data_IF_689636954715
#
_entry.id   IF_689636954715
#
_cell.length_a   1.000
_cell.length_b   1.000
_cell.length_c   1.000
_cell.angle_alpha   90.00
_cell.angle_beta   90.00
_cell.angle_gamma   90.00
#
_symmetry.space_group_name_H-M   'P 1'
#
loop_
_entity.id
_entity.type
_entity.pdbx_description
1 polymer ?
#
# COMPACT_ATOMS: atom_id res chain seq x y z
N UNK A 1 -17.81 -9.35 54.06
CA UNK A 1 -18.28 -9.88 52.95
C UNK A 1 -18.24 -8.69 51.34
N UNK A 2 -17.42 -9.36 50.63
CA UNK A 2 -17.86 -8.27 49.68
C UNK A 2 -18.93 -8.98 48.70
N UNK A 3 -20.02 -7.99 48.33
CA UNK A 3 -21.11 -8.31 47.84
C UNK A 3 -20.96 -8.70 46.47
N UNK A 4 -21.76 -9.62 45.81
CA UNK A 4 -21.78 -10.21 44.59
C UNK A 4 -21.79 -9.23 43.26
N UNK A 5 -22.26 -7.91 43.41
CA UNK A 5 -21.99 -7.16 42.72
C UNK A 5 -20.56 -6.73 42.42
N UNK A 6 -20.15 -6.28 43.77
CA UNK A 6 -18.07 -5.72 43.66
C UNK A 6 -17.50 -7.16 43.13
N UNK A 7 -17.87 -8.89 42.98
CA UNK A 7 -16.88 -9.49 42.27
C UNK A 7 -17.42 -9.32 40.76
N UNK A 8 -18.67 -9.06 40.59
CA UNK A 8 -19.22 -9.21 39.10
C UNK A 8 -17.80 -8.06 38.08
N UNK A 9 -18.29 -6.97 39.09
CA UNK A 9 -17.43 -5.89 38.74
C UNK A 9 -15.48 -6.10 38.29
N UNK A 10 -15.40 -6.87 39.27
CA UNK A 10 -14.07 -6.92 39.63
C UNK A 10 -13.72 -8.11 38.63
N UNK A 11 -14.17 -8.90 38.31
CA UNK A 11 -14.14 -10.16 37.08
C UNK A 11 -14.61 -9.21 35.93
N UNK A 12 -15.08 -8.58 35.14
CA UNK A 12 -15.95 -7.47 34.67
C UNK A 12 -14.37 -7.04 33.82
N UNK A 13 -13.91 -6.13 35.11
CA UNK A 13 -12.47 -5.47 34.96
C UNK A 13 -11.47 -6.05 34.73
N UNK A 14 -11.38 -7.95 35.68
CA UNK A 14 -10.26 -8.62 34.92
C UNK A 14 -10.59 -8.81 33.79
N UNK A 15 -11.62 -9.31 32.95
CA UNK A 15 -11.62 -9.87 31.81
C UNK A 15 -11.43 -8.90 30.60
N UNK A 16 -11.88 -7.75 30.82
CA UNK A 16 -11.72 -6.40 30.06
C UNK A 16 -9.90 -6.29 29.91
N UNK A 17 -9.33 -6.14 31.44
CA UNK A 17 -7.96 -6.25 31.16
C UNK A 17 -7.22 -7.25 30.41
N UNK A 18 -7.58 -8.73 30.83
CA UNK A 18 -7.16 -9.90 30.22
C UNK A 18 -7.15 -9.84 28.73
N UNK A 19 -8.08 -9.17 28.14
CA UNK A 19 -9.12 -8.98 26.81
C UNK A 19 -7.89 -7.85 25.57
N UNK A 20 -7.73 -6.96 26.96
CA UNK A 20 -6.59 -5.63 26.38
C UNK A 20 -5.31 -5.93 26.08
N UNK A 21 -4.85 -7.56 26.87
CA UNK A 21 -3.28 -7.76 26.54
C UNK A 21 -3.10 -8.77 25.81
N UNK A 22 -4.56 -9.05 25.06
CA UNK A 22 -4.26 -10.41 23.77
C UNK A 22 -4.85 -9.94 22.81
N UNK A 23 -4.81 -8.24 22.68
CA UNK A 23 -5.31 -8.07 21.26
C UNK A 23 -4.11 -7.17 20.36
N UNK A 24 -3.93 -7.33 19.05
CA UNK A 24 -3.04 -6.68 18.32
C UNK A 24 -3.04 -5.26 18.15
N UNK A 25 -1.80 -4.61 18.45
CA UNK A 25 -1.89 -3.16 18.33
C UNK A 25 -1.32 -3.03 17.03
N UNK A 26 -1.78 -2.69 16.12
CA UNK A 26 -1.47 -1.79 14.63
C UNK A 26 -0.53 -0.47 14.60
N UNK A 27 0.21 0.03 14.31
CA UNK A 27 1.14 1.37 14.33
C UNK A 27 0.57 1.75 12.91
N UNK A 28 0.29 2.65 12.37
CA UNK A 28 0.11 3.24 10.91
C UNK A 28 -1.28 2.91 10.67
N UNK A 29 -2.01 3.38 9.99
CA UNK A 29 -3.47 3.49 9.51
C UNK A 29 -3.65 3.40 7.91
N UNK A 30 -2.12 3.24 6.82
CA UNK A 30 -2.28 3.24 5.63
C UNK A 30 -2.98 1.89 5.36
N UNK A 31 -2.44 1.72 3.72
CA UNK A 31 -3.29 0.42 3.58
C UNK A 31 -2.72 -0.73 3.96
N UNK A 32 -1.35 -0.84 4.22
CA UNK A 32 -0.99 -1.84 4.78
C UNK A 32 -1.61 -2.23 6.52
N UNK A 33 -1.79 -1.23 7.49
CA UNK A 33 -2.33 -0.93 8.18
C UNK A 33 -3.46 -1.54 8.40
N UNK A 34 -4.33 -0.97 7.44
CA UNK A 34 -5.77 -1.53 7.37
C UNK A 34 -6.17 -2.72 6.81
N UNK A 35 -5.61 -3.46 6.27
CA UNK A 35 -5.39 -4.40 5.45
C UNK A 35 -5.12 -5.47 6.31
N UNK A 36 -3.92 -5.51 7.35
CA UNK A 36 -3.33 -5.86 8.39
C UNK A 36 -4.50 -6.36 9.13
N UNK A 37 -5.21 -5.50 9.20
CA UNK A 37 -6.27 -5.40 10.26
C UNK A 37 -7.41 -6.35 10.53
N UNK A 38 -7.76 -6.07 9.01
CA UNK A 38 -9.19 -6.54 8.18
C UNK A 38 -8.75 -8.19 8.36
N UNK A 39 -7.65 -8.85 7.73
CA UNK A 39 -7.25 -9.78 8.04
C UNK A 39 -7.17 -11.03 9.54
N UNK A 40 -6.72 -9.95 10.53
CA UNK A 40 -6.65 -10.47 11.45
C UNK A 40 -7.85 -10.52 12.21
N UNK A 41 -8.81 -9.55 11.81
CA UNK A 41 -10.38 -8.63 13.08
C UNK A 41 -11.16 -10.58 11.92
N UNK A 42 -10.88 -10.36 10.68
CA UNK A 42 -12.01 -11.30 9.43
C UNK A 42 -11.57 -13.09 10.48
N UNK A 43 -10.26 -13.02 10.97
CA UNK A 43 -9.87 -14.27 11.58
C UNK A 43 -10.47 -14.67 13.21
N UNK A 44 -10.72 -13.48 13.52
CA UNK A 44 -11.20 -12.97 15.20
C UNK A 44 -10.71 -12.80 16.19
N UNK A 45 -9.48 -12.22 15.82
CA UNK A 45 -8.25 -10.90 16.36
C UNK A 45 -8.76 -10.04 16.96
N UNK A 46 -8.75 -9.73 18.22
CA UNK A 46 -9.25 -8.02 18.61
C UNK A 46 -8.01 -7.27 18.70
N UNK A 47 -8.37 -5.84 17.52
CA UNK A 47 -7.37 -5.45 16.90
C UNK A 47 -7.32 -3.91 17.40
N UNK A 48 -6.48 -3.33 17.89
CA UNK A 48 -6.36 -1.57 17.84
C UNK A 48 -5.64 -1.06 17.00
N UNK A 49 -6.15 -0.63 15.95
CA UNK A 49 -4.97 0.34 14.92
C UNK A 49 -4.99 1.82 15.59
N UNK A 50 -3.65 2.34 15.44
CA UNK A 50 -2.84 3.43 16.12
C UNK A 50 -2.71 4.36 14.01
N UNK A 51 -3.19 5.72 14.44
CA UNK A 51 -2.90 6.53 13.33
C UNK A 51 -2.89 7.83 13.98
N UNK A 52 -1.61 8.55 13.62
CA UNK A 52 -1.04 9.76 13.76
C UNK A 52 -1.72 10.54 13.90
N UNK A 53 -2.15 10.83 12.32
CA UNK A 53 -3.16 11.80 11.65
C UNK A 53 -4.72 11.15 11.35
N UNK A 54 -5.21 11.40 10.02
CA UNK A 54 -6.49 10.68 9.58
C UNK A 54 -5.78 9.40 8.79
N UNK A 55 -6.52 8.25 8.84
CA UNK A 55 -6.56 7.00 8.00
C UNK A 55 -6.45 7.42 7.10
N UNK A 56 -4.83 6.65 6.47
CA UNK A 56 -4.96 6.69 4.72
C UNK A 56 -4.50 8.16 4.17
N UNK A 57 -4.65 9.30 4.93
CA UNK A 57 -3.49 10.33 4.13
C UNK A 57 -2.34 10.75 3.78
N UNK A 58 -1.65 9.52 4.10
CA UNK A 58 0.09 9.35 3.54
C UNK A 58 -0.40 8.69 2.61
N UNK A 59 0.87 8.14 1.79
CA UNK A 59 1.02 7.55 0.64
C UNK A 59 0.17 6.65 0.22
N UNK A 60 -0.13 5.75 0.87
CA UNK A 60 -1.88 5.15 0.55
C UNK A 60 -3.03 5.97 -0.49
N UNK A 61 -3.06 7.02 -0.15
CA UNK A 61 -3.86 8.37 -0.63
C UNK A 61 -3.38 8.34 -1.50
N UNK A 62 -1.95 8.78 -1.85
CA UNK A 62 -1.10 9.78 -2.61
C UNK A 62 -1.06 9.04 -3.87
N UNK A 63 -1.04 7.40 -3.74
CA UNK A 63 -0.07 6.96 -4.91
C UNK A 63 -1.27 6.11 -6.18
N UNK A 64 -0.82 5.98 -7.34
CA UNK A 64 -1.72 5.99 -8.55
C UNK A 64 -2.49 4.88 -8.49
N UNK A 65 -2.22 3.95 -7.71
CA UNK A 65 -3.32 3.06 -8.02
C UNK A 65 -3.00 1.60 -9.05
N UNK A 66 -2.18 1.92 -9.70
CA UNK A 66 -1.62 0.78 -10.77
C UNK A 66 -1.77 -0.70 -10.08
N UNK A 67 -2.79 -1.53 -9.82
CA UNK A 67 -2.81 -2.95 -10.11
C UNK A 67 -1.13 -4.06 -10.07
N UNK A 68 0.01 -3.32 -10.77
CA UNK A 68 0.99 -3.73 -11.10
C UNK A 68 2.13 -3.41 -10.90
N UNK A 69 3.50 -3.79 -10.65
CA UNK A 69 4.69 -3.27 -10.73
C UNK A 69 4.71 -2.34 -11.82
N UNK A 70 5.52 -0.88 -12.11
CA UNK A 70 5.22 -0.26 -13.00
C UNK A 70 5.74 -0.78 -14.53
N UNK A 71 7.10 -1.77 -13.92
CA UNK A 71 7.78 -2.55 -14.62
C UNK A 71 8.02 -4.03 -14.37
N UNK A 72 7.22 -5.38 -14.17
CA UNK A 72 7.05 -6.07 -13.24
C UNK A 72 8.45 -7.21 -13.92
N UNK A 73 8.80 -6.87 -14.75
CA UNK A 73 10.08 -7.66 -15.37
C UNK A 73 11.75 -7.29 -14.53
N UNK A 74 11.62 -6.08 -14.13
CA UNK A 74 12.62 -5.21 -13.30
C UNK A 74 12.86 -5.72 -12.02
N UNK A 75 11.59 -6.58 -11.27
CA UNK A 75 12.13 -6.49 -9.90
C UNK A 75 12.28 -7.86 -9.56
N UNK A 76 12.97 -8.07 -8.49
CA UNK A 76 12.97 -9.57 -7.80
C UNK A 76 11.93 -10.31 -7.74
N UNK A 77 12.18 -11.38 -7.74
CA UNK A 77 11.29 -12.98 -7.70
C UNK A 77 10.29 -12.75 -6.47
N UNK A 78 10.84 -12.10 -5.49
CA UNK A 78 10.11 -11.51 -3.99
C UNK A 78 8.85 -10.96 -4.54
N UNK A 79 9.47 -9.80 -5.13
CA UNK A 79 8.31 -9.01 -5.36
C UNK A 79 7.40 -9.00 -6.75
N UNK A 80 7.88 -10.06 -7.12
CA UNK A 80 7.05 -10.64 -8.78
C UNK A 80 5.74 -12.02 -7.57
N UNK A 81 6.28 -12.61 -6.46
CA UNK A 81 5.53 -14.06 -5.75
C UNK A 81 4.21 -12.88 -5.10
N UNK A 82 4.92 -11.35 -4.32
CA UNK A 82 3.78 -10.95 -3.39
C UNK A 82 2.65 -10.25 -4.94
N UNK A 83 3.22 -9.51 -5.86
CA UNK A 83 2.66 -9.03 -6.68
C UNK A 83 1.74 -9.64 -7.37
N UNK A 84 1.86 -10.94 -7.61
CA UNK A 84 1.40 -11.75 -8.74
C UNK A 84 -0.23 -12.72 -8.02
N UNK A 85 -0.03 -13.12 -6.68
CA UNK A 85 -0.59 -13.47 -5.48
C UNK A 85 -2.08 -12.02 -5.66
N UNK A 86 -1.40 -10.96 -5.40
CA UNK A 86 -2.40 -9.60 -5.07
C UNK A 86 -3.18 -9.40 -6.50
N UNK A 87 -2.76 -9.54 -7.33
CA UNK A 87 -3.43 -8.89 -8.42
C UNK A 87 -4.83 -10.22 -8.69
N UNK A 88 -4.22 -10.97 -8.56
CA UNK A 88 -5.66 -12.46 -8.62
C UNK A 88 -6.71 -12.00 -7.41
N UNK A 89 -6.47 -11.36 -6.62
CA UNK A 89 -6.70 -11.25 -5.04
C UNK A 89 -7.68 -9.86 -5.34
N UNK A 90 -7.03 -8.86 -6.28
CA UNK A 90 -7.77 -7.29 -6.23
C UNK A 90 -9.24 -7.26 -6.63
N UNK A 91 -10.00 -8.08 -7.63
CA UNK A 91 -11.66 -8.09 -7.99
C UNK A 91 -12.15 -8.85 -6.59
N UNK A 92 -11.75 -9.74 -6.14
CA UNK A 92 -12.90 -10.05 -4.99
C UNK A 92 -12.72 -9.71 -3.64
N UNK A 93 -11.66 -8.49 -3.81
CA UNK A 93 -11.44 -7.67 -2.68
C UNK A 93 -12.09 -6.60 -2.64
N UNK A 94 -11.91 -6.17 -4.22
CA UNK A 94 -13.01 -4.82 -4.17
C UNK A 94 -14.36 -5.41 -4.09
N UNK A 95 -15.38 -6.57 -4.44
CA UNK A 95 -16.37 -6.95 -4.28
C UNK A 95 -16.45 -7.37 -3.04
N UNK A 96 -15.91 -7.42 -1.87
CA UNK A 96 -16.40 -7.99 -0.74
C UNK A 96 -16.19 -6.31 0.01
N UNK A 97 -15.32 -5.49 -0.15
CA UNK A 97 -15.75 -4.30 0.76
C UNK A 97 -16.79 -3.50 -0.07
N UNK A 98 -17.23 -3.95 -1.58
CA UNK A 98 -18.31 -2.45 -1.67
C UNK A 98 -19.35 -3.63 -1.15
N UNK A 99 -19.85 -4.99 -1.19
CA UNK A 99 -20.66 -5.56 -0.59
C UNK A 99 -20.91 -5.46 1.04
N UNK A 100 -20.02 -5.16 1.86
CA UNK A 100 -19.80 -4.89 3.16
C UNK A 100 -20.01 -3.34 3.53
N UNK A 101 -19.75 -2.47 2.81
CA UNK A 101 -19.73 -1.26 2.98
C UNK A 101 -20.31 -0.32 2.55
N UNK A 102 -20.66 -0.44 0.86
CA UNK A 102 -21.93 -0.03 -0.35
C UNK A 102 -20.78 0.96 -0.52
N UNK A 103 -19.09 1.15 -0.28
CA UNK A 103 -17.97 2.23 -1.21
C UNK A 103 -17.11 1.09 -1.86
N UNK A 104 -17.40 1.32 -2.65
CA UNK A 104 -16.48 0.70 -4.53
C UNK A 104 -15.33 1.65 -4.32
N UNK A 105 -14.81 0.45 -4.00
CA UNK A 105 -12.99 1.09 -4.04
C UNK A 105 -12.67 1.13 -5.84
N UNK A 106 -13.65 0.95 -6.93
CA UNK A 106 -13.07 1.17 -7.95
C UNK A 106 -11.88 0.24 -8.60
N UNK A 107 -12.27 -0.93 -8.18
CA UNK A 107 -10.93 -1.91 -8.86
C UNK A 107 -11.67 -2.22 -10.13
N UNK A 108 -10.74 -1.18 -10.74
CA UNK A 108 -11.01 -1.29 -13.00
C UNK A 108 -10.10 -2.05 -13.42
N UNK A 109 -10.08 -3.10 -14.24
CA UNK A 109 -9.33 -3.61 -14.89
C UNK A 109 -9.62 -2.79 -16.75
N UNK A 110 -8.09 -2.01 -16.79
CA UNK A 110 -8.31 -1.31 -18.32
C UNK A 110 -7.62 -1.85 -19.24
N UNK A 111 -6.48 -2.95 -18.72
CA UNK A 111 -5.08 -2.57 -19.15
C UNK A 111 -4.30 -1.94 -19.08
N UNK A 112 -2.68 -2.32 -18.90
CA UNK A 112 -1.62 -1.19 -19.27
C UNK A 112 -1.09 -1.51 -20.84
N UNK A 113 -1.01 -0.20 -21.56
CA UNK A 113 0.16 -0.18 -22.53
C UNK A 113 1.64 0.37 -22.33
N UNK A 114 2.90 -0.09 -22.23
CA UNK A 114 4.08 0.36 -22.34
C UNK A 114 4.76 0.72 -23.54
N UNK A 115 5.50 1.69 -24.20
CA UNK A 115 5.46 2.15 -24.89
C UNK A 115 7.14 2.76 -25.06
N UNK A 116 7.32 2.60 -26.44
CA UNK A 116 8.88 2.18 -26.68
C UNK A 116 10.10 2.03 -25.95
N UNK A 117 9.79 0.65 -25.16
CA UNK A 117 10.79 0.26 -24.08
C UNK A 117 11.68 -0.47 -24.20
N UNK A 118 12.95 0.34 -24.13
CA UNK A 118 14.37 -0.52 -24.38
C UNK A 118 14.43 -1.76 -24.21
N UNK A 119 14.02 -2.66 -23.23
CA UNK A 119 13.66 -3.41 -22.49
C UNK A 119 12.91 -4.16 -22.93
N UNK A 120 12.35 -4.36 -24.21
CA UNK A 120 10.67 -5.06 -24.35
C UNK A 120 11.23 -6.52 -24.98
N UNK A 121 11.92 -7.01 -24.93
CA UNK A 121 12.61 -9.03 -24.86
C UNK A 121 12.70 -9.29 -24.04
N UNK A 122 13.10 -8.73 -22.60
CA UNK A 122 13.37 -8.73 -21.27
C UNK A 122 11.92 -9.02 -20.99
N UNK A 123 11.07 -7.99 -21.58
CA UNK A 123 9.69 -8.01 -20.68
C UNK A 123 8.42 -9.22 -21.27
N UNK A 124 9.26 -9.57 -22.58
CA UNK A 124 8.32 -10.63 -22.75
C UNK A 124 8.94 -11.75 -23.22
N UNK A 125 9.72 -12.14 -22.01
CA UNK A 125 10.69 -13.18 -22.33
C UNK A 125 10.04 -13.70 -20.47
N UNK A 126 10.16 -12.24 -19.60
CA UNK A 126 9.44 -12.78 -18.38
C UNK A 126 8.23 -13.05 -18.54
N UNK A 127 7.24 -12.62 -19.21
CA UNK A 127 5.65 -12.84 -19.31
C UNK A 127 6.00 -13.99 -19.95
N UNK A 128 6.81 -14.86 -20.14
CA UNK A 128 6.26 -16.22 -20.65
C UNK A 128 6.83 -17.11 -19.49
N UNK A 129 7.85 -16.82 -19.00
CA UNK A 129 8.17 -17.34 -17.55
C UNK A 129 7.53 -17.87 -16.59
N UNK A 130 7.12 -16.10 -16.16
CA UNK A 130 6.03 -15.94 -14.78
C UNK A 130 4.16 -16.26 -15.45
N UNK A 131 4.11 -16.65 -16.80
CA UNK A 131 2.33 -17.05 -17.24
C UNK A 131 1.89 -16.04 -17.05
N UNK A 132 2.22 -14.54 -17.53
CA UNK A 132 1.45 -13.48 -17.58
C UNK A 132 1.11 -12.87 -19.14
N UNK A 133 -0.11 -12.37 -19.48
CA UNK A 133 -0.94 -12.18 -20.95
C UNK A 133 -0.28 -11.05 -21.18
N UNK A 134 1.02 -10.84 -21.28
CA UNK A 134 1.93 -9.56 -21.48
C UNK A 134 2.02 -10.21 -22.93
N UNK A 135 1.73 -9.24 -23.95
CA UNK A 135 2.14 -9.06 -25.61
C UNK A 135 2.47 -8.14 -26.44
N UNK A 136 3.19 -8.48 -27.75
CA UNK A 136 4.05 -7.38 -28.65
C UNK A 136 1.97 -7.15 -29.57
N UNK A 137 2.34 -5.84 -29.58
CA UNK A 137 0.79 -5.73 -29.97
C UNK A 137 1.31 -4.04 -31.46
N UNK A 138 0.55 -4.26 -32.83
CA UNK A 138 0.79 -2.83 -33.37
C UNK A 138 0.59 -1.84 -32.92
N UNK A 139 1.28 -0.62 -32.42
CA UNK A 139 1.28 0.72 -32.64
C UNK A 139 -0.38 1.54 -32.88
N UNK A 140 -0.73 1.06 -34.06
CA UNK A 140 -1.82 1.53 -34.86
C UNK A 140 -3.15 0.66 -34.06
N UNK A 141 -2.77 -0.45 -33.22
CA UNK A 141 -3.69 -0.99 -32.65
C UNK A 141 -4.01 -0.51 -30.93
N UNK A 142 -2.62 0.08 -30.83
CA UNK A 142 -2.29 0.67 -29.63
C UNK A 142 -3.52 2.18 -29.81
N UNK A 143 -3.08 2.85 -30.76
CA UNK A 143 -4.06 4.04 -31.44
C UNK A 143 -5.38 3.36 -31.26
N UNK A 144 -5.87 3.02 -31.95
CA UNK A 144 -7.17 2.53 -31.90
C UNK A 144 -7.88 2.36 -30.65
N UNK A 145 -7.41 1.59 -29.60
CA UNK A 145 -7.86 1.41 -28.66
C UNK A 145 -7.87 2.32 -27.67
N UNK A 146 -6.81 3.48 -27.92
CA UNK A 146 -6.52 4.68 -27.30
C UNK A 146 -6.70 5.85 -28.35
N UNK A 147 -7.58 6.73 -28.54
CA UNK A 147 -7.61 7.29 -29.82
C UNK A 147 -6.78 8.60 -29.31
N UNK A 148 -6.74 9.06 -28.51
CA UNK A 148 -6.10 10.41 -27.44
C UNK A 148 -4.72 10.00 -27.45
N UNK A 149 -4.13 8.81 -27.87
CA UNK A 149 -2.61 8.73 -27.62
C UNK A 149 -1.84 9.63 -28.27
N UNK A 150 -0.72 10.02 -27.89
CA UNK A 150 0.34 10.85 -28.85
C UNK A 150 1.03 10.10 -30.31
N UNK A 151 1.67 11.09 -30.79
CA UNK A 151 2.12 10.61 -31.90
C UNK A 151 3.48 10.10 -31.37
N UNK A 152 3.98 9.06 -32.74
CA UNK A 152 5.83 8.83 -32.38
C UNK A 152 6.09 7.98 -32.15
N UNK A 153 5.22 7.25 -31.16
CA UNK A 153 5.67 5.90 -30.81
C UNK A 153 5.93 4.82 -31.85
N UNK A 154 6.89 4.04 -31.68
CA UNK A 154 7.24 2.93 -32.78
C UNK A 154 6.68 1.40 -32.06
N UNK A 155 6.91 1.48 -30.87
CA UNK A 155 6.27 -0.11 -30.33
C UNK A 155 5.76 0.30 -28.51
N UNK A 156 5.08 -1.06 -29.16
CA UNK A 156 3.77 -0.75 -27.79
C UNK A 156 4.03 -2.71 -27.31
N UNK A 157 3.65 -3.09 -26.17
CA UNK A 157 3.27 -3.77 -25.19
C UNK A 157 1.88 -4.35 -24.12
N UNK A 158 1.24 -4.87 -24.04
CA UNK A 158 0.08 -4.38 -23.98
C UNK A 158 -0.44 -5.81 -22.62
N UNK A 159 -0.84 -5.83 -21.57
CA UNK A 159 -1.19 -6.43 -20.46
C UNK A 159 -2.48 -6.00 -20.41
N UNK A 160 -3.82 -6.70 -20.65
CA UNK A 160 -4.97 -6.75 -20.58
C UNK A 160 -5.48 -7.02 -19.60
N UNK A 161 -5.00 -7.64 -18.33
CA UNK A 161 -5.64 -8.13 -16.74
C UNK A 161 -4.90 -6.82 -16.01
N UNK A 162 -4.34 -6.02 -16.03
CA UNK A 162 -3.49 -5.13 -15.29
C UNK A 162 -5.35 -4.10 -14.70
N UNK A 163 -5.25 -4.52 -13.96
CA UNK A 163 -6.42 -2.97 -13.51
C UNK A 163 -5.30 -2.12 -12.61
N UNK A 164 -6.57 -0.96 -11.98
CA UNK A 164 -6.11 0.05 -11.52
C UNK A 164 -7.38 0.45 -10.19
N UNK A 165 -7.09 0.81 -9.12
CA UNK A 165 -7.56 0.97 -7.80
C UNK A 165 -7.81 2.65 -7.16
N UNK A 166 -8.58 2.82 -7.06
CA UNK A 166 -8.80 4.18 -6.48
C UNK A 166 -8.75 4.74 -4.97
N UNK A 167 -7.51 4.84 -4.86
CA UNK A 167 -6.78 4.80 -3.36
C UNK A 167 -7.50 5.32 -2.10
N UNK A 168 -8.01 6.85 -2.20
CA UNK A 168 -8.64 7.47 -1.60
C UNK A 168 -10.05 6.39 -1.24
N UNK A 169 -10.72 5.80 -2.07
CA UNK A 169 -12.11 5.16 -2.01
C UNK A 169 -11.53 3.40 -1.67
N UNK A 170 -10.22 3.00 -1.85
CA UNK A 170 -10.21 1.72 -1.24
C UNK A 170 -9.69 2.04 0.18
N UNK A 171 -9.03 2.95 0.66
CA UNK A 171 -9.02 3.42 2.24
C UNK A 171 -10.29 3.35 3.09
N UNK A 172 -10.84 4.49 2.31
CA UNK A 172 -12.62 4.64 3.03
C UNK A 172 -13.34 3.45 3.23
N UNK A 173 -12.79 2.60 2.09
CA UNK A 173 -13.72 1.38 2.07
C UNK A 173 -13.55 0.32 3.50
N UNK A 174 -12.06 0.00 3.32
CA UNK A 174 -11.11 -0.22 4.38
C UNK A 174 -11.55 -0.06 6.28
N UNK A 175 -11.60 1.35 5.92
CA UNK A 175 -11.96 2.01 7.17
C UNK A 175 -13.24 1.58 7.42
N UNK A 176 -14.59 1.69 6.67
CA UNK A 176 -15.47 1.50 7.46
C UNK A 176 -15.62 -0.04 7.50
N UNK A 177 -15.20 -0.67 7.06
CA UNK A 177 -15.40 -2.22 6.59
C UNK A 177 -14.74 -2.46 7.88
N UNK A 178 -13.70 -2.05 8.38
CA UNK A 178 -12.74 -2.07 10.20
C UNK A 178 -14.10 -1.53 11.01
N UNK A 179 -14.25 -0.57 10.85
CA UNK A 179 -15.32 0.08 11.96
C UNK A 179 -16.60 -0.86 12.06
N UNK A 180 -17.02 -1.54 11.25
CA UNK A 180 -18.65 -2.98 11.20
C UNK A 180 -17.86 -3.91 11.62
N UNK A 181 -16.86 -4.09 12.25
CA UNK A 181 -16.00 -5.56 12.41
C UNK A 181 -16.23 -5.67 14.60
N UNK A 182 -16.47 -6.67 14.95
CA UNK A 182 -16.41 -6.99 16.43
C UNK A 182 -15.04 -6.97 16.70
N UNK A 183 -14.62 -6.11 18.02
CA UNK A 183 -13.44 -6.10 18.20
C UNK A 183 -12.21 -5.33 17.54
N UNK A 184 -12.63 -4.41 17.12
CA UNK A 184 -12.02 -3.48 16.22
C UNK A 184 -11.67 -2.57 16.49
N UNK A 185 -11.27 -1.35 16.80
CA UNK A 185 -10.56 -0.38 17.73
C UNK A 185 -9.85 0.69 16.63
N UNK A 186 -10.45 2.01 16.11
CA UNK A 186 -9.55 2.64 15.57
C UNK A 186 -9.61 3.55 16.25
N UNK A 187 -7.95 4.29 16.33
CA UNK A 187 -7.72 5.92 17.05
C UNK A 187 -7.11 6.35 15.90
N UNK A 188 -7.59 7.24 15.45
CA UNK A 188 -6.98 8.31 14.72
C UNK A 188 -6.73 9.50 15.89
N UNK A 189 -5.54 10.73 14.98
CA UNK A 189 -5.19 11.50 15.63
C UNK A 189 -4.17 10.90 17.12
N UNK A 190 -3.73 9.42 17.20
CA UNK A 190 -3.11 9.13 17.83
C UNK A 190 -2.14 8.95 17.54
N UNK A 191 -0.73 9.40 17.76
CA UNK A 191 0.55 9.50 17.54
C UNK A 191 1.18 8.35 18.39
N UNK A 192 2.19 7.09 18.11
CA UNK A 192 3.16 6.73 19.14
C UNK A 192 4.41 6.93 18.66
N UNK A 193 4.58 7.30 19.91
CA UNK A 193 6.47 8.06 20.22
C UNK A 193 7.17 6.54 20.79
N UNK A 194 6.95 5.47 20.60
CA UNK A 194 7.96 4.75 21.16
C UNK A 194 6.99 3.38 21.63
N UNK A 195 7.83 1.70 22.23
CA UNK A 195 7.41 0.65 22.81
C UNK A 195 7.36 0.69 24.40
N UNK A 196 6.79 -0.06 24.52
CA UNK A 196 6.60 -0.37 25.64
C UNK A 196 7.23 -1.77 26.32
N UNK A 197 8.57 -2.00 26.67
CA UNK A 197 8.98 -3.12 27.22
C UNK A 197 8.90 -3.95 28.71
N UNK A 198 8.72 -5.05 28.40
CA UNK A 198 9.44 -5.80 29.49
C UNK A 198 10.59 -6.89 29.50
N UNK A 199 11.44 -6.63 29.79
CA UNK A 199 12.71 -7.11 29.04
C UNK A 199 12.82 -7.01 27.59
N UNK A 200 12.86 -8.20 26.83
CA UNK A 200 13.00 -8.75 25.62
C UNK A 200 11.96 -8.71 25.11
N UNK A 201 10.65 -8.44 25.95
CA UNK A 201 9.08 -8.53 25.66
C UNK A 201 8.58 -7.19 24.66
N UNK A 202 8.11 -6.66 23.66
CA UNK A 202 6.84 -5.65 23.56
C UNK A 202 5.63 -6.00 23.92
N UNK A 203 5.57 -5.04 24.91
CA UNK A 203 3.96 -5.32 25.28
C UNK A 203 3.05 -4.23 24.84
N UNK A 204 3.36 -3.51 24.15
CA UNK A 204 2.50 -2.53 23.58
C UNK A 204 3.49 -1.11 23.07
N UNK A 205 2.56 0.24 23.11
CA UNK A 205 3.08 1.16 22.45
C UNK A 205 3.21 2.50 23.77
N UNK A 206 3.88 3.62 23.31
CA UNK A 206 3.80 4.91 24.19
C UNK A 206 3.02 5.83 22.95
N UNK A 207 1.96 6.50 23.44
CA UNK A 207 0.93 7.42 23.53
C UNK A 207 0.92 9.14 24.32
N UNK A 208 0.48 10.07 23.63
CA UNK A 208 0.39 11.14 24.55
C UNK A 208 -0.29 10.85 25.44
N UNK A 209 -1.45 9.89 25.47
CA UNK A 209 -2.46 9.65 26.16
C UNK A 209 -2.60 8.53 27.23
N UNK A 210 -1.38 8.31 27.32
CA UNK A 210 -0.54 6.76 27.55
C UNK A 210 -0.55 5.48 27.26
N UNK A 211 0.13 4.62 27.98
CA UNK A 211 0.43 3.19 26.95
C UNK A 211 -0.70 2.64 26.38
N UNK A 212 -0.69 2.32 25.47
CA UNK A 212 -1.80 1.01 25.10
C UNK A 212 -1.29 -0.55 24.97
N UNK A 213 -1.17 -0.95 25.50
CA UNK A 213 -0.72 -2.65 25.67
C UNK A 213 -1.56 -3.59 24.79
N UNK A 214 -0.61 -4.70 24.17
CA UNK A 214 -1.05 -5.52 23.35
C UNK A 214 -0.09 -6.84 23.08
N UNK A 215 -0.78 -8.06 23.02
CA UNK A 215 -0.04 -9.61 22.83
C UNK A 215 1.35 -9.52 21.42
N UNK A 216 1.03 -8.50 20.74
CA UNK A 216 1.86 -8.53 19.26
C UNK A 216 1.40 -6.77 19.00
N UNK A 217 2.68 -6.07 19.10
CA UNK A 217 2.69 -4.79 18.12
C UNK A 217 3.21 -4.81 16.61
N UNK A 218 2.60 -3.91 15.95
CA UNK A 218 2.56 -4.51 14.64
C UNK A 218 3.17 -3.39 13.86
N UNK A 219 4.38 -3.20 13.44
CA UNK A 219 5.11 -1.49 12.90
C UNK A 219 4.52 -1.39 11.28
N UNK A 220 3.71 -0.70 11.33
CA UNK A 220 2.94 -0.08 9.81
C UNK A 220 2.65 1.02 9.51
N UNK A 221 4.06 1.60 10.18
CA UNK A 221 3.88 3.03 9.98
C UNK A 221 4.72 3.38 8.31
N UNK A 222 4.54 2.98 7.18
CA UNK A 222 5.26 3.60 5.95
C UNK A 222 6.59 4.29 6.47
N UNK A 223 6.68 5.32 5.75
CA UNK A 223 8.05 6.11 5.83
C UNK A 223 8.81 6.43 6.79
N UNK A 224 7.79 6.14 7.88
CA UNK A 224 8.56 6.62 9.72
C UNK A 224 8.81 5.48 10.00
N UNK A 225 8.49 3.91 9.49
CA UNK A 225 9.07 2.90 10.13
C UNK A 225 10.47 2.77 10.85
N UNK A 226 11.45 2.86 9.88
CA UNK A 226 12.73 3.26 10.28
C UNK A 226 13.19 4.35 11.37
N UNK A 227 12.23 5.27 11.77
CA UNK A 227 12.43 6.21 12.87
C UNK A 227 11.68 5.49 14.03
N UNK A 228 10.62 5.02 14.03
CA UNK A 228 10.28 4.29 15.38
C UNK A 228 10.71 3.13 15.97
N UNK A 229 11.51 2.24 14.86
CA UNK A 229 12.02 1.37 14.95
C UNK A 229 13.81 2.09 15.42
N UNK A 230 14.47 2.65 15.14
CA UNK A 230 15.59 3.43 16.03
C UNK A 230 14.98 3.77 17.31
N UNK A 231 13.94 3.71 17.64
CA UNK A 231 13.75 4.11 19.35
C UNK A 231 14.38 3.10 20.08
N UNK A 232 14.34 1.78 19.70
CA UNK A 232 14.81 0.61 20.57
C UNK A 232 16.38 0.25 20.04
N UNK A 233 16.80 1.32 19.20
CA UNK A 233 18.47 1.48 18.83
C UNK A 233 18.52 0.16 17.62
N UNK A 234 17.85 0.12 16.88
CA UNK A 234 17.95 -0.60 15.55
C UNK A 234 17.61 0.21 14.48
N UNK A 235 18.57 -0.02 13.07
CA UNK A 235 18.31 0.79 12.52
C UNK A 235 17.68 -0.39 10.58
N UNK A 236 16.16 0.27 10.50
CA UNK A 236 15.97 0.18 9.90
C UNK A 236 15.84 0.62 8.35
N UNK A 237 16.77 -0.10 7.10
CA UNK A 237 17.10 0.79 6.20
C UNK A 237 15.38 0.71 5.36
N UNK A 238 14.45 2.11 5.79
CA UNK A 238 13.32 2.15 5.50
C UNK A 238 13.46 3.72 5.05
N UNK A 239 13.83 4.22 4.22
CA UNK A 239 13.77 5.88 3.80
C UNK A 239 11.93 6.26 3.14
N UNK A 240 12.10 8.17 2.98
CA UNK A 240 11.11 8.57 2.66
C UNK A 240 11.60 8.89 1.34
N UNK A 241 11.07 8.32 0.27
CA UNK A 241 10.92 8.25 -1.22
C UNK A 241 10.03 9.41 -1.79
N UNK A 242 9.83 10.55 -2.08
CA UNK A 242 9.38 11.78 -2.19
C UNK A 242 8.63 11.37 -4.31
N UNK A 243 7.37 11.46 -4.41
CA UNK A 243 6.40 11.05 -5.34
C UNK A 243 5.46 11.99 -5.64
N UNK A 244 5.61 13.38 -6.48
CA UNK A 244 4.32 13.85 -7.05
C UNK A 244 3.01 13.52 -8.09
N UNK A 245 2.36 13.71 -8.04
CA UNK A 245 1.30 13.42 -9.12
C UNK A 245 0.36 14.57 -9.31
N UNK A 246 -0.31 14.54 -10.58
CA UNK A 246 -1.16 15.93 -11.03
C UNK A 246 -2.31 15.02 -11.54
N UNK A 247 -3.95 15.79 -11.44
CA UNK A 247 -4.98 15.11 -11.64
C UNK A 247 -5.62 15.91 -12.70
N UNK A 248 -5.85 15.69 -13.70
CA UNK A 248 -6.94 16.33 -14.86
C UNK A 248 -8.50 16.07 -14.91
N UNK A 249 -9.21 16.65 -15.43
CA UNK A 249 -10.42 16.59 -15.52
C UNK A 249 -10.66 16.27 -16.89
N UNK A 250 -11.72 15.47 -17.36
CA UNK A 250 -11.54 15.22 -18.62
C UNK A 250 -13.65 14.44 -18.67
N UNK A 251 -13.47 13.71 -19.96
CA UNK A 251 -14.82 13.19 -20.01
C UNK A 251 -14.64 12.16 -19.66
N UNK A 252 -15.72 11.16 -19.11
CA UNK A 252 -15.33 9.66 -18.71
C UNK A 252 -14.96 8.61 -19.13
N UNK A 253 -14.98 8.98 -20.80
CA UNK A 253 -15.03 8.19 -21.34
C UNK A 253 -13.24 8.29 -22.56
N UNK A 254 -12.64 9.35 -21.64
CA UNK A 254 -11.50 10.12 -22.23
C UNK A 254 -10.38 9.24 -22.55
N UNK A 255 -10.24 8.27 -21.29
CA UNK A 255 -9.36 7.31 -21.67
C UNK A 255 -9.31 6.51 -21.33
N UNK A 256 -9.39 5.09 -21.78
CA UNK A 256 -9.66 3.52 -22.04
C UNK A 256 -9.01 2.56 -20.93
N UNK A 257 -7.91 3.05 -21.42
CA UNK A 257 -6.28 2.53 -20.84
C UNK A 257 -5.33 3.11 -20.16
N UNK A 258 -4.95 2.27 -19.50
CA UNK A 258 -3.20 3.18 -18.69
C UNK A 258 -2.70 3.16 -20.04
N UNK A 259 -1.97 4.03 -20.17
CA UNK A 259 -0.76 4.21 -20.65
C UNK A 259 0.44 4.50 -19.94
N UNK A 260 1.61 3.66 -20.37
CA UNK A 260 3.05 4.30 -20.02
C UNK A 260 4.28 4.32 -20.94
N UNK A 261 4.43 5.45 -20.54
CA UNK A 261 6.26 5.62 -21.72
C UNK A 261 7.35 6.51 -20.94
N UNK A 262 8.51 6.38 -20.81
CA UNK A 262 9.69 6.91 -20.50
C UNK A 262 9.36 7.02 -18.51
N UNK A 263 8.65 6.30 -17.82
CA UNK A 263 8.83 6.06 -16.38
C UNK A 263 7.03 6.96 -15.87
N UNK A 264 6.58 7.94 -17.34
CA UNK A 264 5.65 8.33 -16.75
C UNK A 264 4.21 7.65 -17.09
N UNK A 265 3.14 7.71 -16.42
CA UNK A 265 1.98 7.11 -17.15
C UNK A 265 0.73 7.82 -16.75
N UNK A 266 -0.17 7.69 -17.51
CA UNK A 266 -1.55 7.84 -17.71
C UNK A 266 -2.40 7.23 -17.21
N UNK A 267 -3.19 7.15 -15.90
CA UNK A 267 -4.39 6.19 -15.38
C UNK A 267 -5.76 6.96 -15.60
N UNK A 268 -6.97 5.98 -16.32
CA UNK A 268 -8.18 6.77 -16.05
C UNK A 268 -8.71 6.21 -14.84
N UNK A 269 -9.49 7.63 -14.45
CA UNK A 269 -10.82 7.04 -13.79
C UNK A 269 -12.21 7.07 -13.95
N UNK A 270 -13.30 6.22 -13.64
CA UNK A 270 -14.55 6.11 -13.99
C UNK A 270 -15.26 7.53 -14.41
N UNK A 271 -14.77 8.48 -13.69
CA UNK A 271 -15.55 9.62 -13.58
C UNK A 271 -15.06 10.59 -14.43
N UNK A 272 -13.84 10.58 -15.52
CA UNK A 272 -13.06 11.27 -16.52
C UNK A 272 -12.33 11.83 -15.55
N UNK A 273 -11.87 11.47 -14.40
CA UNK A 273 -10.17 11.91 -14.07
C UNK A 273 -9.33 11.30 -14.72
N UNK A 274 -8.01 11.83 -14.83
CA UNK A 274 -6.45 11.33 -15.53
C UNK A 274 -6.21 11.70 -14.68
N UNK A 275 -5.43 10.66 -13.87
CA UNK A 275 -3.94 10.79 -13.17
C UNK A 275 -2.72 10.43 -13.75
N UNK A 276 -2.30 11.34 -13.94
CA UNK A 276 -0.60 11.21 -14.23
C UNK A 276 0.68 11.62 -13.38
N UNK A 277 1.64 10.72 -13.70
CA UNK A 277 2.95 9.88 -12.50
C UNK A 277 3.86 9.62 -12.99
N UNK A 278 4.63 9.61 -11.73
CA UNK A 278 5.04 10.56 -11.45
C UNK A 278 6.44 10.75 -10.95
N UNK A 279 6.56 11.74 -9.66
CA UNK A 279 8.16 12.25 -9.60
C UNK A 279 8.98 11.20 -9.18
N UNK A 280 10.24 10.78 -8.58
CA UNK A 280 11.42 10.43 -7.87
C UNK A 280 11.98 11.45 -7.07
N UNK A 281 12.30 11.48 -5.78
CA UNK A 281 12.86 12.79 -5.17
C UNK A 281 13.59 12.33 -4.21
N UNK A 282 14.79 12.70 -3.31
CA UNK A 282 15.00 12.28 -1.91
C UNK A 282 15.19 13.71 -1.12
N UNK A 283 14.05 13.97 -0.79
CA UNK A 283 13.71 15.23 0.07
C UNK A 283 13.63 15.11 1.34
N UNK A 284 14.16 14.01 2.07
CA UNK A 284 13.36 13.40 3.51
C UNK A 284 12.31 13.36 3.59
N UNK A 285 11.34 13.84 4.56
CA UNK A 285 9.80 14.31 4.69
C UNK A 285 9.43 15.35 4.50
N UNK A 286 9.65 15.82 3.57
CA UNK A 286 9.09 17.30 2.76
C UNK A 286 8.12 16.53 1.53
N UNK A 287 6.62 16.83 2.28
CA UNK A 287 5.82 16.78 0.84
C UNK A 287 5.35 17.82 0.26
N UNK A 288 5.79 18.83 0.17
CA UNK A 288 5.80 20.17 -0.23
C UNK A 288 5.45 19.92 -2.29
N UNK A 289 4.62 20.39 -2.58
CA UNK A 289 4.48 19.91 -4.35
C UNK A 289 5.17 21.22 -4.65
N UNK A 290 5.79 20.88 -6.08
CA UNK A 290 7.02 21.83 -6.45
C UNK A 290 6.56 21.99 -7.56
N UNK A 291 6.78 23.74 -8.22
CA UNK A 291 6.41 23.82 -9.63
C UNK A 291 7.10 23.35 -10.68
N UNK A 292 8.55 23.01 -9.96
CA UNK A 292 9.41 22.37 -11.45
C UNK A 292 8.76 20.98 -11.79
N UNK A 293 8.08 20.07 -10.68
CA UNK A 293 7.61 18.60 -11.02
C UNK A 293 5.82 18.93 -11.55
N UNK A 294 5.57 19.84 -11.34
CA UNK A 294 4.25 20.16 -12.21
C UNK A 294 4.62 20.31 -13.53
N UNK A 295 4.96 21.23 -13.91
CA UNK A 295 5.50 21.84 -15.45
C UNK A 295 6.15 20.16 -15.91
N UNK A 296 7.18 19.90 -15.65
CA UNK A 296 7.22 18.29 -15.30
C UNK A 296 6.85 17.11 -16.26
N UNK A 297 5.16 16.90 -14.96
CA UNK A 297 4.39 16.03 -15.12
C UNK A 297 3.35 16.72 -16.55
N UNK A 298 3.14 17.86 -16.56
CA UNK A 298 2.31 18.35 -17.83
C UNK A 298 3.15 18.34 -18.70
N UNK A 299 4.18 18.63 -19.01
CA UNK A 299 4.74 18.36 -20.30
C UNK A 299 4.94 16.86 -20.62
N UNK A 300 5.46 15.63 -19.72
CA UNK A 300 4.80 14.46 -20.07
C UNK A 300 3.85 14.11 -19.84
N UNK A 301 2.41 14.77 -19.43
CA UNK A 301 0.58 14.64 -19.71
C UNK A 301 0.88 15.19 -21.67
N UNK A 302 1.11 15.76 -22.07
CA UNK A 302 1.28 16.43 -23.34
C UNK A 302 1.77 16.00 -24.16
N UNK A 303 2.85 14.99 -23.56
CA UNK A 303 3.92 14.02 -24.66
C UNK A 303 2.71 12.91 -24.89
N UNK A 304 2.03 12.37 -23.87
CA UNK A 304 1.35 11.08 -23.70
C UNK A 304 0.37 11.10 -24.40
N UNK A 305 -0.17 12.45 -24.17
CA UNK A 305 -1.78 12.63 -24.87
C UNK A 305 -2.36 13.96 -24.85
N UNK A 306 -1.16 14.41 -26.17
CA UNK A 306 -1.65 15.89 -26.75
C UNK A 306 -2.68 16.32 -26.30
N UNK A 307 -4.19 15.90 -26.44
CA UNK A 307 -4.95 16.76 -25.73
C UNK A 307 -5.20 17.32 -24.41
N UNK A 308 -4.64 16.67 -23.35
CA UNK A 308 -4.33 17.30 -22.01
C UNK A 308 -3.71 18.85 -21.98
N UNK A 309 -3.55 19.29 -22.65
CA UNK A 309 -2.70 20.92 -23.43
C UNK A 309 -3.69 21.37 -22.95
N UNK A 310 -5.00 21.54 -23.54
CA UNK A 310 -6.26 22.35 -23.05
C UNK A 310 -6.97 22.15 -21.55
N UNK A 311 -6.91 20.56 -20.86
CA UNK A 311 -7.43 19.95 -20.22
C UNK A 311 -7.11 20.82 -18.94
N UNK A 312 -8.06 21.33 -18.06
CA UNK A 312 -7.47 21.42 -16.83
C UNK A 312 -6.89 20.54 -15.16
N UNK A 313 -5.98 21.03 -15.10
CA UNK A 313 -5.31 20.71 -13.65
C UNK A 313 -6.32 20.94 -12.41
N UNK A 314 -7.17 19.76 -11.99
CA UNK A 314 -7.59 19.96 -10.71
C UNK A 314 -6.75 19.49 -9.61
N UNK A 315 -5.48 18.91 -9.36
CA UNK A 315 -4.78 19.02 -8.07
C UNK A 315 -3.77 17.95 -8.37
N UNK A 316 -3.01 18.39 -7.38
CA UNK A 316 -1.29 18.36 -7.63
C UNK A 316 -1.04 18.26 -5.94
N UNK A 317 -0.48 17.04 -6.13
CA UNK A 317 0.30 16.94 -3.94
C UNK A 317 1.52 15.72 -4.74
N UNK A 318 2.23 15.40 -3.55
CA UNK A 318 3.29 14.81 -3.23
C UNK A 318 2.65 13.73 -2.02
N UNK A 319 3.49 12.09 -1.86
CA UNK A 319 3.44 11.34 -1.19
C UNK A 319 4.69 10.48 -0.88
N UNK A 320 4.83 10.15 0.26
CA UNK A 320 6.54 9.39 0.61
C UNK A 320 6.26 7.87 0.80
N UNK A 321 6.39 7.47 -0.15
CA UNK A 321 6.72 5.88 -0.59
C UNK A 321 7.79 5.68 0.88
N UNK A 322 7.57 4.34 1.09
CA UNK A 322 8.61 3.64 2.26
C UNK A 322 9.50 2.89 1.57
N UNK A 323 10.52 3.43 0.84
CA UNK A 323 11.66 2.86 0.14
C UNK A 323 12.80 2.07 1.49
N UNK A 324 12.65 0.91 0.49
CA UNK A 324 13.29 -0.27 1.12
C UNK A 324 14.55 -0.76 0.03
N UNK A 325 15.93 -1.52 0.89
CA UNK A 325 16.54 -1.95 -0.43
C UNK A 325 15.47 -3.27 -1.04
N UNK A 326 15.62 -2.77 -2.51
CA UNK A 326 15.14 -3.50 -3.83
C UNK A 326 13.61 -3.88 -3.73
N UNK A 327 13.40 -2.60 -3.08
CA UNK A 327 11.74 -3.05 -2.71
C UNK A 327 11.14 -4.13 -2.02
N UNK A 328 12.06 -4.51 -1.28
CA UNK A 328 11.08 -6.12 -0.77
C UNK A 328 10.87 -5.66 0.58
N UNK A 329 9.43 -5.64 1.26
CA UNK A 329 9.21 -5.21 2.14
C UNK A 329 9.66 -6.23 3.43
N UNK A 330 9.54 -5.40 4.33
CA UNK A 330 9.71 -6.34 5.49
C UNK A 330 8.34 -6.90 6.21
N UNK A 331 8.18 -8.41 6.04
CA UNK A 331 7.32 -9.04 6.98
C UNK A 331 7.49 -10.30 7.78
N UNK A 332 7.50 -9.75 9.09
CA UNK A 332 8.12 -10.86 10.00
C UNK A 332 7.83 -10.27 11.65
N UNK A 333 8.71 -11.08 12.67
CA UNK A 333 8.94 -10.63 13.78
C UNK A 333 10.28 -9.87 13.77
N UNK A 334 11.05 -8.73 14.58
CA UNK A 334 11.76 -8.39 14.76
C UNK A 334 12.76 -8.82 15.73
N UNK A 335 13.80 -9.44 15.25
CA UNK A 335 14.82 -9.93 16.07
C UNK A 335 15.22 -9.39 17.24
N UNK A 336 15.18 -10.24 18.10
CA UNK A 336 15.58 -9.79 19.75
C UNK A 336 14.40 -9.12 19.93
N UNK A 337 13.53 -8.82 20.01
CA UNK A 337 12.57 -8.27 20.10
C UNK A 337 10.91 -9.60 20.25
N UNK A 338 10.47 -10.20 21.32
CA UNK A 338 9.46 -10.95 21.67
C UNK A 338 7.97 -9.60 21.10
N UNK A 339 6.89 -10.23 20.40
CA UNK A 339 5.79 -9.51 20.73
C UNK A 339 6.20 -8.42 19.39
N UNK A 340 7.27 -7.79 18.39
CA UNK A 340 7.17 -7.01 18.03
C UNK A 340 7.27 -7.14 16.15
N UNK A 341 6.93 -6.80 15.54
CA UNK A 341 6.82 -7.47 14.16
C UNK A 341 6.21 -6.26 13.25
N UNK A 342 6.92 -6.64 11.71
CA UNK A 342 7.25 -5.37 10.53
C UNK A 342 6.06 -5.93 9.73
N UNK A 343 5.37 -4.80 9.47
CA UNK A 343 4.78 -5.15 7.47
C UNK A 343 4.96 -4.24 7.22
N UNK A 344 5.95 -3.59 6.53
CA UNK A 344 6.60 -1.85 6.06
C UNK A 344 7.42 -2.32 4.92
N UNK A 345 7.84 -0.91 4.63
CA UNK A 345 8.72 -1.10 3.21
C UNK A 345 8.41 -1.45 1.95
N UNK A 346 7.31 -1.29 1.41
CA UNK A 346 6.94 -1.93 0.67
C UNK A 346 7.01 -0.64 -0.86
N UNK A 347 7.76 0.01 -0.58
CA UNK A 347 8.07 1.10 -1.70
C UNK A 347 7.22 1.73 -2.43
N UNK A 348 7.63 1.57 -3.95
CA UNK A 348 6.50 1.70 -5.22
C UNK A 348 5.52 1.03 -5.26
N UNK A 349 5.87 -0.21 -4.54
CA UNK A 349 4.49 -1.43 -4.88
C UNK A 349 3.68 -1.32 -4.20
N UNK A 350 3.18 -0.68 -2.66
CA UNK A 350 3.26 -0.57 -1.62
C UNK A 350 1.37 -1.53 -1.79
N UNK A 351 0.39 -0.58 -2.78
CA UNK A 351 -0.57 -1.24 -2.97
C UNK A 351 -0.79 -2.34 -3.75
N UNK A 352 -0.15 -2.45 -4.98
CA UNK A 352 0.04 -4.23 -5.53
C UNK A 352 0.28 -4.99 -4.56
N UNK A 353 1.18 -4.42 -3.38
CA UNK A 353 1.52 -6.06 -2.65
C UNK A 353 0.80 -6.33 -1.42
N UNK A 354 0.22 -4.66 -1.40
CA UNK A 354 -0.65 -5.27 -0.27
C UNK A 354 -1.45 -6.25 0.40
N UNK A 355 -2.21 -6.85 -0.52
CA UNK A 355 -3.17 -7.91 0.19
C UNK A 355 -2.39 -8.80 0.01
N UNK A 356 -1.19 -9.21 -0.70
CA UNK A 356 -0.38 -10.52 -0.56
C UNK A 356 0.20 -10.51 1.19
N UNK A 357 1.00 -9.63 1.22
CA UNK A 357 1.80 -9.17 2.02
C UNK A 357 0.96 -9.12 3.49
N UNK A 358 -0.26 -8.63 3.83
CA UNK A 358 -1.13 -8.43 4.88
C UNK A 358 -1.81 -9.75 4.85
N UNK A 359 -2.17 -10.70 3.79
CA UNK A 359 -2.22 -11.90 4.26
C UNK A 359 -1.21 -13.51 4.42
N UNK A 360 0.44 -13.15 4.21
CA UNK A 360 1.61 -13.51 4.65
C UNK A 360 1.17 -13.14 5.92
N UNK A 361 1.63 -11.89 6.50
CA UNK A 361 1.89 -11.45 7.93
C UNK A 361 0.83 -11.88 8.85
N UNK A 362 -0.50 -12.19 8.22
CA UNK A 362 -1.72 -12.97 9.01
C UNK A 362 -1.55 -13.89 9.25
N UNK A 363 -0.94 -14.98 8.15
CA UNK A 363 -0.58 -16.36 8.22
C UNK A 363 1.18 -16.66 9.68
N UNK A 364 1.72 -15.98 9.26
CA UNK A 364 2.66 -15.44 10.33
C UNK A 364 2.61 -15.78 11.63
N UNK A 365 1.83 -14.59 11.55
CA UNK A 365 1.37 -14.30 13.18
C UNK A 365 0.45 -15.13 14.15
N UNK A 366 -0.74 -16.07 13.45
CA UNK A 366 -1.45 -16.97 13.56
C UNK A 366 -0.95 -18.61 13.40
N UNK A 367 0.46 -18.53 13.10
CA UNK A 367 0.66 -19.98 13.19
C UNK A 367 0.19 -20.84 11.82
N UNK A 368 -0.56 -19.87 10.59
CA UNK A 368 -0.77 -20.95 9.46
C UNK A 368 0.05 -21.03 8.92
N UNK A 369 -0.28 -22.20 7.57
CA UNK A 369 0.86 -22.04 6.52
C UNK A 369 0.57 -21.03 5.59
N UNK A 370 2.11 -20.24 5.54
CA UNK A 370 2.05 -19.62 4.48
C UNK A 370 1.49 -19.43 3.25
N UNK A 371 0.83 -18.04 2.67
CA UNK A 371 0.60 -18.25 1.19
C UNK A 371 1.72 -18.40 0.17
N UNK A 372 2.75 -17.80 0.72
CA UNK A 372 3.99 -17.92 -0.28
C UNK A 372 5.03 -17.91 0.50
N UNK A 373 6.30 -18.14 -0.13
CA UNK A 373 7.87 -18.42 0.92
C UNK A 373 7.85 -16.91 2.09
N UNK A 374 8.20 -17.11 3.30
CA UNK A 374 8.01 -15.66 3.92
C UNK A 374 9.83 -15.26 3.85
N UNK A 375 10.23 -16.35 3.72
CA UNK A 375 11.70 -16.07 4.05
C UNK A 375 12.52 -14.55 3.67
N UNK A 376 12.44 -14.59 2.19
CA UNK A 376 13.40 -13.39 1.28
C UNK A 376 12.46 -11.93 2.57
N UNK A 377 11.00 -11.68 3.13
CA UNK A 377 10.56 -10.70 3.50
C UNK A 377 11.18 -10.86 4.92
N UNK A 378 12.03 -11.85 5.45
CA UNK A 378 11.97 -12.09 6.56
C UNK A 378 12.93 -10.75 7.61
N UNK A 379 12.72 -9.91 8.56
CA UNK A 379 13.58 -8.79 8.97
C UNK A 379 15.00 -9.27 9.46
N UNK A 380 15.16 -10.30 9.82
CA UNK A 380 16.04 -11.33 10.13
C UNK A 380 17.83 -10.89 9.01
N UNK A 381 18.65 -10.59 9.68
CA UNK A 381 19.57 -10.18 8.36
C UNK A 381 19.47 -8.77 7.55
N UNK A 382 18.41 -8.21 7.86
CA UNK A 382 18.28 -7.03 6.81
C UNK A 382 17.79 -5.81 7.81
N UNK A 383 17.64 -5.88 8.98
CA UNK A 383 17.67 -4.66 10.69
C UNK A 383 19.47 -5.21 10.98
N UNK A 384 19.83 -4.00 11.54
CA UNK A 384 21.13 -3.91 12.11
C UNK A 384 20.88 -3.05 13.44
N UNK A 385 21.98 -2.87 14.39
CA UNK A 385 21.91 -2.09 15.56
C UNK A 385 22.46 -0.72 14.61
N UNK A 386 21.59 0.42 15.56
CA UNK A 386 21.62 1.62 15.39
C UNK A 386 22.79 2.07 15.65
#
# INVERSE_FOLDING_TARGET
>A
MIGRRARLFLFYRLDQMMAKQQQVVIVGGGVIGLLTAYNLASQGQAVVLLERAGVGQESSWAGGGIVSPLYPWRYSPAVTALAHWSQDFYPQLGERLFAATGVDPEVHVTGLYWLDLDDEAEALAWAIREGRPLTKVDVSAAHDAVPVLGDGYCQAIYMANVANVRNPRLVKSLKAALLAMPGVIVHEQCEVTGFVLEGDNVVGVNTAEGPIVGAHVVLAAGAWSGELLGTLGLALPVEPVKGQMILYKCASDFLSSMVLAKGRYAIPRRDGHILIGSTLEHEGFDKTPTETALESLKASAVELIPALADAEVVGHWAGLRPGSPEGIPYIGQVPGFKGLWLNCGHYRNGLVLAPASCQLFADLLLGHTPIIDPTPYAPEGRISAG
#
